data_IF_626227356437
#
_entry.id   IF_626227356437
#
_cell.length_a   1.000
_cell.length_b   1.000
_cell.length_c   1.000
_cell.angle_alpha   90.00
_cell.angle_beta   90.00
_cell.angle_gamma   90.00
#
_symmetry.space_group_name_H-M   'P 1'
#
loop_
_entity.id
_entity.type
_entity.pdbx_description
1 polymer ?
#
# COMPACT_ATOMS: atom_id res chain seq x y z
N UNK A 1 17.56 20.95 -1.09
CA UNK A 1 18.02 20.07 -0.01
C UNK A 1 17.97 18.74 -1.59
N UNK A 2 19.01 18.21 -2.09
CA UNK A 2 19.30 16.96 -3.47
C UNK A 2 19.76 15.62 -1.93
N UNK A 3 18.22 14.75 -2.48
CA UNK A 3 18.80 13.59 -1.88
C UNK A 3 19.81 12.68 -2.54
N UNK A 4 20.57 12.29 -1.58
CA UNK A 4 21.62 11.51 -1.95
C UNK A 4 21.33 10.37 -2.81
N UNK A 5 22.37 10.27 -3.99
CA UNK A 5 21.81 8.69 -4.60
C UNK A 5 22.02 7.62 -4.11
N UNK A 6 22.35 7.54 -3.24
CA UNK A 6 22.44 6.07 -2.20
C UNK A 6 21.02 6.02 -1.41
N UNK A 7 20.26 7.44 -0.82
CA UNK A 7 19.41 7.22 -0.36
C UNK A 7 18.23 7.08 -1.48
N UNK A 8 18.42 7.43 -2.80
CA UNK A 8 16.90 6.76 -3.88
C UNK A 8 17.24 5.27 -3.74
N UNK A 9 18.51 4.65 -4.17
CA UNK A 9 18.76 3.57 -4.14
C UNK A 9 18.14 2.55 -3.09
N UNK A 10 18.29 3.02 -1.86
CA UNK A 10 17.74 1.66 -0.70
C UNK A 10 16.14 2.33 -0.69
N UNK A 11 15.54 3.96 -1.01
CA UNK A 11 13.94 3.98 -0.92
C UNK A 11 13.45 2.92 -2.12
N UNK A 12 14.25 2.51 -3.21
CA UNK A 12 13.76 1.93 -4.20
C UNK A 12 13.44 0.23 -4.21
N UNK A 13 15.20 -0.01 -3.45
CA UNK A 13 15.53 -1.44 -3.08
C UNK A 13 14.37 -1.64 -1.57
N UNK A 14 13.93 -0.96 -0.61
CA UNK A 14 13.30 -1.52 0.05
C UNK A 14 11.65 -1.12 -0.39
N UNK A 15 11.26 -0.20 -1.36
CA UNK A 15 10.12 -0.62 -2.16
C UNK A 15 9.87 -2.22 -2.66
N UNK A 16 11.22 -2.29 -3.49
CA UNK A 16 10.98 -3.55 -3.67
C UNK A 16 10.67 -4.93 -3.14
N UNK A 17 11.65 -5.13 -1.97
CA UNK A 17 11.54 -6.08 -1.18
C UNK A 17 9.90 -5.90 -0.38
N UNK A 18 9.42 -4.84 0.03
CA UNK A 18 8.17 -4.54 0.56
C UNK A 18 7.23 -5.64 -0.66
N UNK A 19 7.44 -4.75 -2.29
CA UNK A 19 6.66 -5.68 -2.70
C UNK A 19 6.33 -7.19 -2.79
N UNK A 20 7.31 -7.84 -2.69
CA UNK A 20 7.40 -8.90 -2.26
C UNK A 20 6.65 -9.66 -0.97
N UNK A 21 7.29 -9.22 -0.22
CA UNK A 21 7.11 -9.43 1.39
C UNK A 21 5.80 -8.76 1.60
N UNK A 22 4.88 -7.82 1.09
CA UNK A 22 3.58 -7.69 1.24
C UNK A 22 2.63 -8.67 0.83
N UNK A 23 2.34 -9.13 -0.61
CA UNK A 23 1.92 -10.30 -1.12
C UNK A 23 2.11 -11.73 -0.46
N UNK A 24 3.12 -11.66 0.05
CA UNK A 24 3.99 -13.33 0.52
C UNK A 24 3.08 -13.21 1.94
N UNK A 25 3.00 -12.22 2.73
CA UNK A 25 2.14 -11.95 4.31
C UNK A 25 0.61 -12.14 3.59
N UNK A 26 0.42 -11.64 2.75
CA UNK A 26 -1.39 -11.88 2.53
C UNK A 26 -1.44 -13.24 1.94
N UNK A 27 -0.57 -13.74 1.18
CA UNK A 27 -1.15 -14.98 0.71
C UNK A 27 -0.86 -16.03 2.17
N UNK A 28 0.11 -16.15 2.73
CA UNK A 28 0.25 -16.93 3.77
C UNK A 28 -1.08 -16.73 4.84
N UNK A 29 -1.90 -15.23 5.25
CA UNK A 29 -3.12 -14.87 5.41
C UNK A 29 -3.91 -15.86 5.23
N UNK A 30 -4.25 -15.45 3.76
CA UNK A 30 -5.35 -16.14 2.88
C UNK A 30 -5.47 -17.81 3.40
N UNK A 31 -4.34 -18.37 3.09
CA UNK A 31 -4.12 -19.58 3.51
C UNK A 31 -4.34 -20.16 4.94
N UNK A 32 -4.05 -19.13 6.16
CA UNK A 32 -5.19 -19.39 7.47
C UNK A 32 -5.94 -18.97 7.48
N UNK A 33 -6.70 -18.06 7.07
CA UNK A 33 -8.21 -17.73 7.02
C UNK A 33 -8.95 -18.67 6.31
N UNK A 34 -8.93 -19.13 5.11
CA UNK A 34 -9.35 -20.18 4.24
C UNK A 34 -9.37 -21.40 4.68
N UNK A 35 -8.92 -21.70 6.19
CA UNK A 35 -8.82 -22.97 6.75
C UNK A 35 -10.42 -22.67 7.63
N UNK A 36 -10.70 -21.78 7.99
CA UNK A 36 -12.01 -21.47 8.60
C UNK A 36 -13.13 -20.28 8.10
N UNK A 37 -14.33 -20.36 8.06
CA UNK A 37 -15.23 -20.29 7.36
C UNK A 37 -15.20 -18.63 6.94
N UNK A 38 -15.25 -18.15 5.61
CA UNK A 38 -14.95 -16.80 5.03
C UNK A 38 -16.49 -16.05 5.83
N UNK A 39 -15.50 -15.17 6.90
CA UNK A 39 -16.27 -13.93 7.37
C UNK A 39 -16.33 -12.55 6.26
N UNK A 40 -17.51 -11.90 6.45
CA UNK A 40 -17.43 -10.60 5.44
C UNK A 40 -16.94 -9.92 6.10
N UNK A 41 -16.06 -9.92 6.90
CA UNK A 41 -15.42 -8.80 7.03
C UNK A 41 -13.71 -8.97 6.95
N UNK A 42 -13.18 -10.36 7.02
CA UNK A 42 -12.14 -10.74 6.57
C UNK A 42 -12.12 -10.28 5.03
N UNK A 43 -12.88 -10.75 4.15
CA UNK A 43 -13.25 -10.72 2.68
C UNK A 43 -12.69 -9.07 2.40
N UNK A 44 -13.34 -7.96 3.12
CA UNK A 44 -13.24 -6.44 3.24
C UNK A 44 -11.92 -6.43 3.23
N UNK A 45 -11.33 -6.88 4.34
CA UNK A 45 -9.75 -6.24 4.20
C UNK A 45 -8.68 -6.60 3.28
N UNK A 46 -9.33 -8.42 3.29
CA UNK A 46 -8.09 -8.75 2.16
C UNK A 46 -8.46 -8.13 0.81
N UNK A 47 -9.66 -7.30 0.66
CA UNK A 47 -9.73 -6.58 -0.89
C UNK A 47 -9.17 -5.18 -0.63
N UNK A 48 -9.16 -4.67 0.37
CA UNK A 48 -8.55 -3.01 0.66
C UNK A 48 -7.18 -3.41 0.30
N UNK A 49 -6.60 -4.44 1.04
CA UNK A 49 -4.93 -4.80 1.29
C UNK A 49 -4.94 -4.76 -0.37
N UNK A 50 -5.83 -5.76 -1.37
CA UNK A 50 -5.43 -6.00 -2.63
C UNK A 50 -5.78 -4.36 -3.51
N UNK A 51 -6.46 -3.94 -2.92
CA UNK A 51 -6.83 -2.87 -3.67
C UNK A 51 -5.67 -1.37 -3.62
N UNK A 52 -4.82 -1.45 -2.23
CA UNK A 52 -4.21 -0.57 -1.87
C UNK A 52 -2.72 -1.28 -2.61
N UNK A 53 -2.40 -1.91 -2.57
CA UNK A 53 -1.70 -2.73 -3.31
C UNK A 53 -1.19 -2.36 -4.72
N UNK A 54 -2.34 -2.88 -5.35
CA UNK A 54 -2.30 -2.47 -6.60
C UNK A 54 -2.22 -1.38 -7.01
N UNK A 55 -2.84 -0.52 -6.64
CA UNK A 55 -2.26 0.72 -7.12
C UNK A 55 -1.27 1.69 -6.22
N UNK A 56 -0.22 1.02 -5.26
CA UNK A 56 0.73 1.41 -4.96
C UNK A 56 1.91 0.90 -6.14
N UNK A 57 1.67 -0.59 -6.44
CA UNK A 57 2.11 -0.79 -7.29
C UNK A 57 1.69 0.09 -9.13
N UNK A 58 0.90 0.41 -9.32
CA UNK A 58 0.72 1.57 -10.66
C UNK A 58 1.59 2.60 -9.93
N UNK A 59 1.42 3.44 -9.36
CA UNK A 59 2.22 4.70 -8.67
C UNK A 59 3.46 4.52 -8.95
N UNK A 60 4.19 3.16 -8.59
CA UNK A 60 5.58 2.97 -8.95
C UNK A 60 6.16 2.83 -10.05
N UNK A 61 5.21 1.93 -11.42
CA UNK A 61 5.14 1.71 -12.26
C UNK A 61 5.17 2.99 -13.20
N UNK A 62 4.38 4.12 -12.95
CA UNK A 62 4.47 5.33 -13.67
C UNK A 62 5.71 6.13 -13.19
N UNK A 63 5.89 5.65 -11.98
CA UNK A 63 7.77 6.66 -11.46
C UNK A 63 8.82 6.31 -11.73
N UNK A 64 8.43 4.76 -12.18
CA UNK A 64 9.49 4.49 -13.09
C UNK A 64 9.66 4.67 -14.73
N UNK A 65 8.33 4.44 -15.24
CA UNK A 65 8.64 5.34 -16.69
C UNK A 65 8.53 6.67 -16.61
N UNK A 66 8.10 7.99 -15.95
CA UNK A 66 8.66 8.95 -15.74
C UNK A 66 9.85 8.96 -15.43
N UNK A 67 10.92 8.26 -14.99
CA UNK A 67 12.34 8.54 -14.81
C UNK A 67 13.50 8.27 -16.25
N UNK A 68 12.52 7.06 -16.65
CA UNK A 68 12.85 7.01 -17.98
C UNK A 68 12.92 7.39 -19.21
N UNK A 69 11.70 8.60 -18.89
CA UNK A 69 11.00 9.72 -19.94
C UNK A 69 12.19 10.90 -19.44
N UNK A 70 13.26 11.00 -18.59
CA UNK A 70 14.13 11.97 -17.48
C UNK A 70 13.23 13.51 -16.98
N UNK A 71 12.10 12.63 -17.01
CA UNK A 71 11.00 13.41 -16.24
C UNK A 71 11.06 13.66 -14.16
N UNK A 72 12.55 14.17 -13.62
CA UNK A 72 12.89 13.35 -12.75
C UNK A 72 11.94 13.27 -11.16
N UNK A 73 11.59 14.95 -11.34
CA UNK A 73 10.99 15.60 -10.30
C UNK A 73 9.54 14.74 -10.37
N UNK A 74 8.61 14.25 -11.31
CA UNK A 74 6.91 14.08 -11.52
C UNK A 74 7.58 12.87 -10.62
N UNK A 75 8.80 11.93 -11.70
CA UNK A 75 8.79 10.56 -10.80
C UNK A 75 9.71 9.96 -9.04
N UNK A 76 10.06 11.46 -8.81
CA UNK A 76 10.00 10.93 -7.40
C UNK A 76 8.93 11.52 -6.79
N UNK A 77 7.72 12.22 -6.89
CA UNK A 77 6.64 12.01 -6.42
C UNK A 77 5.42 11.50 -6.82
N UNK A 78 5.86 10.39 -7.92
CA UNK A 78 5.25 9.28 -7.99
C UNK A 78 5.58 7.62 -7.34
N UNK A 79 6.85 7.95 -7.07
CA UNK A 79 7.61 7.06 -5.72
C UNK A 79 7.09 7.07 -4.36
N UNK A 80 6.91 8.84 -4.17
CA UNK A 80 7.05 8.80 -2.73
C UNK A 80 5.87 8.53 -2.57
N UNK A 81 4.54 8.86 -3.20
CA UNK A 81 3.07 8.69 -2.94
C UNK A 81 3.18 6.79 -3.61
N UNK A 82 3.95 6.36 -3.56
CA UNK A 82 3.46 4.84 -4.21
C UNK A 82 4.00 4.29 -2.91
N UNK A 83 5.44 4.89 -2.31
CA UNK A 83 5.48 4.46 -1.14
C UNK A 83 4.51 4.98 0.15
N UNK A 84 4.08 6.04 0.17
CA UNK A 84 2.80 5.74 1.12
C UNK A 84 1.26 5.16 1.01
N UNK A 85 1.26 4.74 -0.09
CA UNK A 85 0.14 3.75 -0.24
C UNK A 85 0.97 2.20 0.04
N UNK A 86 1.76 1.93 -0.16
CA UNK A 86 2.59 0.59 0.50
C UNK A 86 2.29 0.72 1.95
N UNK A 87 2.87 1.92 2.39
CA UNK A 87 2.50 2.16 3.92
C UNK A 87 0.92 1.74 4.21
N UNK A 88 0.19 2.18 3.50
CA UNK A 88 -1.22 2.02 3.72
C UNK A 88 -1.87 0.49 3.81
N UNK A 89 -0.72 -0.20 2.60
CA UNK A 89 -1.71 -1.17 2.41
C UNK A 89 -0.86 -2.18 3.85
N UNK A 90 0.24 -1.94 4.49
CA UNK A 90 0.82 -2.54 5.54
C UNK A 90 0.08 -2.22 6.86
N UNK A 91 -0.51 -1.34 7.40
CA UNK A 91 -1.14 -1.06 8.07
C UNK A 91 -3.32 -1.54 8.38
N UNK A 92 -3.30 -1.90 6.46
CA UNK A 92 -4.12 -2.65 6.50
C UNK A 92 -4.13 -4.11 6.62
N UNK A 93 -2.87 -4.96 6.30
CA UNK A 93 -2.22 -5.92 6.85
C UNK A 93 -2.49 -6.10 8.38
N UNK A 94 -1.84 -5.12 9.01
CA UNK A 94 -2.11 -5.22 10.39
C UNK A 94 -2.92 -5.05 11.08
N UNK A 95 -4.16 -4.71 10.52
CA UNK A 95 -5.80 -4.68 10.73
C UNK A 95 -6.46 -5.64 11.08
N UNK A 96 -6.03 -6.57 10.00
CA UNK A 96 -6.25 -7.88 9.35
C UNK A 96 -5.77 -8.76 10.48
N UNK A 97 -4.60 -8.93 10.95
CA UNK A 97 -3.81 -9.56 11.67
C UNK A 97 -4.13 -9.40 12.82
N UNK A 98 -4.51 -8.37 13.76
CA UNK A 98 -5.33 -8.14 15.07
C UNK A 98 -6.92 -8.52 14.53
N UNK A 99 -7.34 -8.53 13.98
CA UNK A 99 -8.50 -8.85 13.66
C UNK A 99 -8.98 -10.47 14.21
N UNK A 100 -7.51 -11.51 13.48
CA UNK A 100 -7.25 -12.53 13.52
C UNK A 100 -7.19 -12.97 15.04
N UNK A 101 -6.18 -12.21 15.35
CA UNK A 101 -6.00 -12.55 16.84
C UNK A 101 -6.52 -12.42 18.13
N UNK A 102 -7.54 -11.54 17.99
CA UNK A 102 -8.93 -11.36 18.41
C UNK A 102 -9.62 -12.88 18.89
N UNK A 103 -9.97 -13.21 17.35
CA UNK A 103 -10.62 -14.11 17.21
C UNK A 103 -9.99 -15.39 18.01
N UNK A 104 -8.99 -15.77 18.03
CA UNK A 104 -7.97 -16.78 18.21
C UNK A 104 -7.99 -16.54 19.81
N UNK A 105 -8.35 -15.83 20.80
CA UNK A 105 -8.36 -15.33 22.35
C UNK A 105 -9.99 -15.95 22.89
N UNK A 106 -10.05 -16.77 22.93
CA UNK A 106 -12.01 -17.56 23.34
C UNK A 106 -12.13 -16.77 24.36
N UNK A 107 -13.29 -16.37 24.09
CA UNK A 107 -14.07 -15.06 24.87
C UNK A 107 -14.38 -15.36 26.71
N UNK A 108 -13.88 -16.73 27.13
CA UNK A 108 -13.82 -16.57 28.35
C UNK A 108 -13.58 -15.40 29.56
N UNK A 109 -12.48 -15.08 28.99
CA UNK A 109 -11.70 -14.22 30.59
C UNK A 109 -10.88 -12.67 30.19
N UNK A 110 -11.03 -12.34 28.71
CA UNK A 110 -10.39 -11.27 28.69
C UNK A 110 -11.22 -10.01 28.21
N UNK A 111 -12.77 -9.98 28.30
CA UNK A 111 -13.25 -8.87 28.22
C UNK A 111 -12.72 -7.83 28.51
N UNK A 112 -11.70 -7.02 29.11
CA UNK A 112 -10.87 -6.30 29.64
C UNK A 112 -10.04 -5.83 28.51
N UNK A 113 -9.57 -6.55 27.47
CA UNK A 113 -8.58 -6.50 26.68
C UNK A 113 -8.93 -6.18 25.12
N UNK A 114 -10.00 -6.46 25.27
CA UNK A 114 -10.85 -6.59 23.96
C UNK A 114 -10.35 -5.64 23.14
N UNK A 115 -11.44 -4.13 24.54
CA UNK A 115 -11.64 -2.71 24.02
C UNK A 115 -10.61 -2.16 23.60
N UNK A 116 -9.37 -2.22 24.35
CA UNK A 116 -8.23 -1.22 23.66
C UNK A 116 -7.50 -2.06 22.06
N UNK A 117 -7.63 -2.76 22.50
CA UNK A 117 -7.21 -4.02 21.17
C UNK A 117 -7.78 -3.26 19.74
N UNK A 118 -9.61 -3.09 20.23
CA UNK A 118 -10.07 -3.03 19.25
C UNK A 118 -10.03 -1.11 19.03
N UNK A 119 -9.97 -0.44 19.63
CA UNK A 119 -9.69 0.72 19.61
C UNK A 119 -8.15 1.00 18.89
N UNK A 120 -7.24 -0.44 18.85
CA UNK A 120 -5.95 0.39 18.08
C UNK A 120 -6.23 -0.18 16.61
N UNK A 121 -6.84 -1.33 16.08
CA UNK A 121 -7.38 -1.74 15.53
C UNK A 121 -8.04 -0.07 14.73
N UNK A 122 -9.00 0.31 14.80
CA UNK A 122 -9.89 1.00 14.18
C UNK A 122 -9.16 2.21 14.38
N UNK A 123 -7.99 2.41 15.27
CA UNK A 123 -7.16 3.62 15.04
C UNK A 123 -6.10 3.31 13.24
N UNK A 124 -5.48 1.81 13.40
CA UNK A 124 -4.95 1.73 12.58
C UNK A 124 -5.60 1.90 11.19
N UNK A 125 -6.31 0.77 11.00
CA UNK A 125 -7.52 0.98 9.60
C UNK A 125 -7.55 2.79 9.39
N UNK A 126 -7.87 3.82 10.00
CA UNK A 126 -8.31 4.92 9.77
C UNK A 126 -7.33 5.59 9.27
N UNK A 127 -5.40 5.37 9.70
CA UNK A 127 -4.83 5.19 9.48
C UNK A 127 -4.13 5.25 8.06
N UNK A 128 -4.85 4.03 7.58
CA UNK A 128 -3.99 3.35 6.48
C UNK A 128 -4.97 4.54 5.72
N UNK A 129 -6.44 4.15 5.60
CA UNK A 129 -7.43 4.90 4.69
C UNK A 129 -7.00 6.15 4.55
N UNK A 130 -6.52 7.28 5.87
CA UNK A 130 -5.80 8.44 5.45
C UNK A 130 -4.67 8.51 4.81
N UNK A 131 -3.81 8.01 4.90
CA UNK A 131 -2.78 7.59 4.07
C UNK A 131 -2.95 7.24 2.48
N UNK A 132 -3.77 6.14 2.36
CA UNK A 132 -4.23 5.99 0.82
C UNK A 132 -5.04 7.23 0.22
N UNK A 133 -6.38 7.76 0.92
CA UNK A 133 -7.01 9.14 0.17
C UNK A 133 -5.15 9.84 -0.28
N UNK A 134 -4.42 10.24 0.68
CA UNK A 134 -3.48 11.49 1.06
C UNK A 134 -2.84 10.83 -0.47
N UNK A 135 -2.05 9.93 -0.45
CA UNK A 135 -1.57 9.49 -1.30
C UNK A 135 -2.47 9.42 -2.76
N UNK A 136 -3.60 9.01 -3.34
CA UNK A 136 -4.06 9.42 -3.96
C UNK A 136 -4.52 10.84 -4.63
N UNK A 137 -4.74 11.33 -3.68
CA UNK A 137 -4.91 13.60 -3.98
C UNK A 137 -3.44 13.58 -4.91
N UNK A 138 -2.62 13.18 -4.03
CA UNK A 138 -1.22 13.31 -4.69
C UNK A 138 -0.50 13.51 -5.73
N UNK A 139 -1.27 12.07 -6.18
CA UNK A 139 -0.34 10.96 -7.31
C UNK A 139 -1.91 11.58 -8.68
N UNK A 140 -3.05 12.68 -8.50
CA UNK A 140 -3.72 13.09 -9.08
C UNK A 140 -3.07 14.19 -10.17
N UNK A 141 -2.29 15.02 -9.84
CA UNK A 141 -1.70 16.13 -10.81
C UNK A 141 -0.57 15.17 -11.38
N UNK A 142 0.33 14.05 -10.91
CA UNK A 142 1.20 13.84 -11.89
C UNK A 142 0.52 12.96 -13.11
N UNK A 143 -0.79 12.51 -13.11
CA UNK A 143 -1.35 11.61 -13.92
C UNK A 143 -2.10 12.68 -15.04
N UNK A 144 -2.84 14.07 -14.82
CA UNK A 144 -3.06 14.66 -14.95
C UNK A 144 -1.96 15.30 -16.41
N UNK A 145 -0.25 15.86 -16.12
CA UNK A 145 0.64 15.58 -16.78
C UNK A 145 1.37 14.78 -17.87
N UNK A 146 0.86 13.82 -17.27
CA UNK A 146 0.81 12.98 -18.29
C UNK A 146 -0.26 12.46 -19.58
N UNK A 147 -1.58 12.89 -19.38
CA UNK A 147 -2.53 12.66 -20.26
C UNK A 147 -2.10 13.76 -20.81
N UNK A 148 -1.72 14.67 -20.61
CA UNK A 148 -1.98 16.11 -21.41
C UNK A 148 -0.37 16.20 -22.08
N UNK A 149 0.61 15.52 -21.84
CA UNK A 149 1.96 15.24 -22.62
C UNK A 149 1.71 14.79 -24.26
N UNK A 150 1.85 15.88 -25.01
CA UNK A 150 1.87 15.34 -26.34
C UNK A 150 2.82 13.89 -26.59
N UNK A 151 1.59 13.22 -27.35
CA UNK A 151 2.71 11.97 -28.02
C UNK A 151 3.02 12.24 -28.94
N UNK A 152 4.92 12.32 -28.66
CA UNK A 152 6.07 12.07 -29.50
C UNK A 152 6.09 11.19 -30.43
N UNK A 153 4.99 10.65 -31.52
CA UNK A 153 5.17 9.80 -32.35
C UNK A 153 6.90 9.98 -32.78
N UNK A 154 7.05 8.84 -32.49
CA UNK A 154 8.57 8.66 -32.63
C UNK A 154 8.39 8.09 -34.44
N UNK A 155 8.95 9.08 -35.15
CA UNK A 155 9.05 8.85 -36.46
C UNK A 155 10.39 8.39 -36.90
N UNK A 156 10.09 6.78 -37.34
CA UNK A 156 10.82 5.79 -37.34
C UNK A 156 11.48 6.36 -38.83
N UNK A 157 12.81 6.51 -38.49
CA UNK A 157 14.01 7.02 -39.47
C UNK A 157 14.88 5.37 -39.37
#
# INVERSE_FOLDING_TARGET
MGMSYVEAALIVLSLTVLRVLIPLLAIGFLIQEGREVFELRQLTSITLFASFYLVAGYQLAVGRTLNRMARVELAREATRNSALMFIATLFSAIDAALDSLIKGFSISHTTGLVAPIFLIGWLVNLFAVVLAVVSLIRFLPVVAVILQAPIKETTSE
#
